data_IF_723136597979
#
_entry.id   IF_723136597979
#
_cell.length_a   1.000
_cell.length_b   1.000
_cell.length_c   1.000
_cell.angle_alpha   90.00
_cell.angle_beta   90.00
_cell.angle_gamma   90.00
#
_symmetry.space_group_name_H-M   'P 1'
#
loop_
_entity.id
_entity.type
_entity.pdbx_description
1 polymer ?
#
# COMPACT_ATOMS: atom_id res chain seq x y z
N UNK A 1 5.31 11.59 -4.70
CA UNK A 1 5.22 9.99 -4.48
C UNK A 1 4.30 9.81 -6.00
N UNK A 2 3.08 10.32 -5.32
CA UNK A 2 2.01 9.77 -6.55
C UNK A 2 2.50 10.22 -8.17
N UNK A 3 3.16 11.37 -7.93
CA UNK A 3 3.03 11.25 -9.56
C UNK A 3 4.65 10.91 -10.51
N UNK A 4 5.25 10.56 -9.39
CA UNK A 4 6.46 9.62 -9.72
C UNK A 4 6.04 8.58 -10.18
N UNK A 5 5.25 7.83 -8.98
CA UNK A 5 4.42 6.61 -9.25
C UNK A 5 3.89 6.31 -10.56
N UNK A 6 2.89 6.81 -11.11
CA UNK A 6 2.21 6.97 -11.82
C UNK A 6 3.27 7.11 -13.18
N UNK A 7 4.05 8.31 -13.44
CA UNK A 7 5.22 8.15 -14.92
C UNK A 7 5.92 6.90 -14.39
N UNK A 8 6.54 6.03 -13.52
CA UNK A 8 6.73 4.79 -13.60
C UNK A 8 5.86 3.38 -14.09
N UNK A 9 4.50 3.82 -13.59
CA UNK A 9 3.61 2.72 -14.62
C UNK A 9 3.06 3.20 -15.91
N UNK A 10 3.05 4.55 -16.10
CA UNK A 10 2.99 4.48 -17.36
C UNK A 10 4.18 4.33 -18.60
N UNK A 11 5.31 4.23 -17.99
CA UNK A 11 6.41 3.87 -18.58
C UNK A 11 7.06 2.02 -18.81
N UNK A 12 6.21 1.68 -17.86
CA UNK A 12 7.12 0.16 -17.59
C UNK A 12 5.23 -1.12 -17.72
N UNK A 13 4.56 -0.15 -17.09
CA UNK A 13 3.05 -0.92 -17.16
C UNK A 13 2.09 -0.26 -17.59
N UNK A 14 2.24 -0.28 -18.76
CA UNK A 14 1.05 0.86 -19.48
C UNK A 14 -0.22 0.22 -19.50
N UNK A 15 -0.23 -1.00 -20.11
CA UNK A 15 -1.69 -1.89 -19.76
C UNK A 15 -2.41 -1.48 -18.21
N UNK A 16 -1.67 -1.62 -17.20
CA UNK A 16 -2.18 -1.92 -15.84
C UNK A 16 -3.30 -0.63 -15.25
N UNK A 17 -3.26 -0.90 -14.08
CA UNK A 17 -4.84 -0.38 -13.12
C UNK A 17 -3.97 1.40 -12.90
N UNK A 18 -3.43 2.30 -14.35
CA UNK A 18 -3.26 3.40 -14.04
C UNK A 18 -3.94 4.25 -13.35
N UNK A 19 -5.39 4.31 -13.99
CA UNK A 19 -7.21 4.78 -14.02
C UNK A 19 -6.88 4.75 -12.42
N UNK A 20 -6.73 3.62 -11.99
CA UNK A 20 -7.08 3.16 -10.68
C UNK A 20 -6.26 4.09 -9.38
N UNK A 21 -5.21 4.31 -9.72
CA UNK A 21 -4.37 5.56 -9.04
C UNK A 21 -4.83 7.22 -9.83
N UNK A 22 -5.36 7.32 -10.40
CA UNK A 22 -5.42 8.71 -10.77
C UNK A 22 -6.80 8.74 -10.37
N UNK A 23 -8.01 7.85 -10.20
CA UNK A 23 -9.34 8.24 -9.80
C UNK A 23 -9.46 8.22 -8.21
N UNK A 24 -8.22 7.90 -7.54
CA UNK A 24 -8.15 7.35 -6.26
C UNK A 24 -7.82 8.66 -5.37
N UNK A 25 -8.75 9.11 -4.45
CA UNK A 25 -8.32 10.07 -3.43
C UNK A 25 -6.91 9.61 -2.34
N UNK A 26 -6.11 10.48 -2.75
CA UNK A 26 -4.77 10.66 -2.30
C UNK A 26 -4.68 11.20 -0.84
N UNK A 27 -4.28 10.43 -0.05
CA UNK A 27 -4.03 10.82 1.74
C UNK A 27 -3.02 10.28 2.10
N UNK A 28 -2.18 11.31 2.54
CA UNK A 28 -0.73 11.55 2.71
C UNK A 28 -0.64 11.81 4.60
N UNK A 29 -0.16 11.14 5.31
CA UNK A 29 0.39 11.43 6.24
C UNK A 29 1.68 11.71 6.57
N UNK A 30 1.76 12.65 7.35
CA UNK A 30 3.24 12.60 7.61
C UNK A 30 3.91 11.98 9.18
N UNK A 31 4.50 12.05 9.34
CA UNK A 31 5.27 11.29 11.03
C UNK A 31 4.71 11.66 11.75
N UNK A 32 4.51 13.00 12.16
CA UNK A 32 4.04 13.03 13.70
C UNK A 32 2.34 12.70 13.69
N UNK A 33 1.81 12.48 12.46
CA UNK A 33 0.32 12.07 12.48
C UNK A 33 0.51 10.50 12.73
N UNK A 34 1.40 9.79 11.83
CA UNK A 34 1.97 8.29 12.17
C UNK A 34 1.83 8.04 13.40
N UNK A 35 2.69 8.80 14.19
CA UNK A 35 2.97 8.44 15.58
C UNK A 35 1.73 8.86 16.50
N UNK A 36 1.06 10.05 16.08
CA UNK A 36 -0.42 10.23 16.94
C UNK A 36 -1.37 8.66 16.93
N UNK A 37 -1.04 8.19 15.13
CA UNK A 37 -2.09 6.93 15.21
C UNK A 37 -1.53 5.78 16.29
N UNK A 38 -0.31 5.23 15.91
CA UNK A 38 0.55 4.61 16.83
C UNK A 38 0.10 4.79 17.89
N UNK A 39 0.31 6.30 18.77
CA UNK A 39 0.32 6.35 20.36
C UNK A 39 -1.33 5.88 20.56
N UNK A 40 -2.23 6.50 19.87
CA UNK A 40 -4.21 6.02 20.62
C UNK A 40 -3.65 4.55 20.19
N UNK A 41 -3.14 3.75 18.92
CA UNK A 41 -4.04 2.08 19.17
C UNK A 41 -2.93 1.65 20.61
N UNK A 42 -1.80 2.00 20.86
CA UNK A 42 -1.14 1.58 21.74
C UNK A 42 -1.77 2.12 23.33
N UNK A 43 -2.29 2.88 23.29
CA UNK A 43 -3.15 3.51 24.49
C UNK A 43 -4.17 3.09 24.79
N UNK A 44 -5.11 2.25 23.83
CA UNK A 44 -6.67 1.93 23.12
C UNK A 44 -7.19 3.27 23.08
N UNK A 45 -7.01 4.27 23.45
CA UNK A 45 -7.52 5.54 22.71
C UNK A 45 -8.64 5.08 21.33
N UNK A 46 -7.97 4.66 20.42
CA UNK A 46 -8.20 4.52 19.24
C UNK A 46 -8.76 2.75 19.13
N UNK A 47 -9.99 2.54 19.18
CA UNK A 47 -10.51 1.06 19.19
C UNK A 47 -10.73 0.72 17.45
N UNK A 48 -9.93 -0.48 17.55
CA UNK A 48 -9.50 -0.96 16.09
C UNK A 48 -11.48 -1.00 15.88
N UNK A 49 -11.70 -1.08 14.44
CA UNK A 49 -12.94 -0.99 13.99
C UNK A 49 -13.21 -2.17 12.79
N UNK A 50 -13.66 -2.94 12.16
CA UNK A 50 -13.90 -3.85 11.13
C UNK A 50 -13.00 -3.12 10.16
N UNK A 51 -12.60 -3.46 8.89
CA UNK A 51 -12.49 -2.85 7.58
C UNK A 51 -13.43 -2.79 7.31
N UNK A 52 -15.03 -3.32 7.32
CA UNK A 52 -15.79 -2.98 6.17
C UNK A 52 -16.35 -1.55 7.19
N UNK A 53 -16.21 -1.42 7.91
CA UNK A 53 -17.00 0.17 8.84
C UNK A 53 -16.26 1.34 8.16
N UNK A 54 -14.76 0.81 7.61
CA UNK A 54 -14.45 2.13 6.20
C UNK A 54 -15.01 2.67 5.09
N UNK A 55 -15.65 3.72 5.74
CA UNK A 55 -16.62 4.35 4.47
C UNK A 55 -15.96 4.63 3.61
N UNK A 56 -14.22 4.56 2.81
CA UNK A 56 -13.88 5.21 1.82
C UNK A 56 -13.44 3.52 0.89
N UNK A 57 -14.31 3.53 0.02
CA UNK A 57 -14.12 2.45 -0.74
C UNK A 57 -12.96 2.34 -1.62
N UNK A 58 -12.02 3.63 -2.35
CA UNK A 58 -11.34 3.93 -3.00
C UNK A 58 -10.36 5.06 -2.58
N UNK A 59 -9.12 4.51 -2.38
CA UNK A 59 -8.38 5.99 -1.87
C UNK A 59 -7.02 5.12 -1.64
N UNK A 60 -5.61 6.02 -2.01
CA UNK A 60 -4.43 5.59 -1.83
C UNK A 60 -3.61 6.54 -0.91
N UNK A 61 -2.68 5.64 0.54
CA UNK A 61 -2.67 5.47 1.45
C UNK A 61 -1.23 5.71 1.27
N UNK A 62 -0.46 7.25 1.51
CA UNK A 62 0.67 7.72 1.84
C UNK A 62 1.70 7.86 3.06
N UNK A 63 2.43 6.78 3.41
CA UNK A 63 3.41 7.24 4.39
C UNK A 63 4.99 6.98 4.12
N UNK A 64 5.75 7.79 4.51
CA UNK A 64 7.19 7.29 4.14
C UNK A 64 7.40 7.45 2.61
N UNK A 65 7.91 6.34 2.05
CA UNK A 65 8.02 6.02 0.37
C UNK A 65 7.26 4.88 0.23
N UNK A 66 6.10 4.82 0.52
CA UNK A 66 5.02 3.97 0.15
C UNK A 66 4.14 4.51 0.38
N UNK A 67 3.31 3.90 -0.82
CA UNK A 67 1.75 3.81 -1.03
C UNK A 67 0.97 2.95 -1.38
N UNK A 68 0.09 2.79 -0.69
CA UNK A 68 -1.08 1.69 -0.74
C UNK A 68 -2.32 1.81 -1.74
N UNK A 69 -2.53 1.38 -2.58
CA UNK A 69 -4.10 1.40 -3.08
C UNK A 69 -5.00 0.46 -2.29
N UNK A 70 -6.19 1.15 -2.14
CA UNK A 70 -6.69 -0.01 -1.29
C UNK A 70 -8.00 0.59 -2.16
N UNK A 71 -8.44 -0.81 -2.35
CA UNK A 71 -10.03 -0.62 -2.77
C UNK A 71 -11.21 -1.76 -2.37
N UNK A 72 -12.30 -1.56 -2.36
CA UNK A 72 -13.12 -2.62 -1.40
C UNK A 72 -13.67 -3.25 -2.93
N UNK A 73 -13.94 -4.47 -2.37
CA UNK A 73 -14.10 -5.52 -3.28
C UNK A 73 -15.66 -6.29 -2.44
N UNK A 74 -16.50 -6.44 -2.75
CA UNK A 74 -17.81 -6.63 -1.94
C UNK A 74 -17.39 -6.61 0.06
N UNK A 75 -17.03 -8.13 0.43
CA UNK A 75 -16.89 -8.14 1.77
C UNK A 75 -15.14 -7.82 2.34
N UNK A 76 -14.08 -7.52 1.24
CA UNK A 76 -12.40 -7.26 1.75
C UNK A 76 -12.45 -6.20 0.69
N UNK A 77 -11.20 -5.71 0.76
CA UNK A 77 -10.41 -4.98 0.31
C UNK A 77 -9.28 -5.57 -0.54
N UNK A 78 -9.02 -5.36 -1.54
CA UNK A 78 -7.80 -5.24 -2.71
C UNK A 78 -6.62 -4.31 -2.42
N UNK A 79 -5.51 -4.29 -2.16
CA UNK A 79 -4.43 -3.60 -2.23
C UNK A 79 -2.77 -3.88 -3.03
N UNK A 80 -2.94 -2.71 -3.31
CA UNK A 80 -1.40 -2.76 -4.13
C UNK A 80 -0.48 -1.72 -3.33
N UNK A 81 0.23 -2.40 -2.79
CA UNK A 81 1.56 -1.55 -2.07
C UNK A 81 2.51 -1.56 -2.87
N UNK A 82 3.07 -0.32 -3.32
CA UNK A 82 3.93 0.72 -3.70
C UNK A 82 5.27 1.66 -3.22
N UNK A 83 6.10 0.40 -3.10
CA UNK A 83 7.54 1.41 -2.00
C UNK A 83 8.33 2.04 -3.08
N UNK A 84 9.13 2.98 -2.87
CA UNK A 84 9.93 3.47 -3.99
C UNK A 84 11.61 3.32 -3.30
N UNK A 85 12.21 2.89 -3.80
CA UNK A 85 13.29 2.06 -3.60
C UNK A 85 14.47 2.40 -4.66
N UNK A 86 15.63 1.67 -4.32
CA UNK A 86 16.67 1.70 -5.49
C UNK A 86 16.46 0.53 -5.80
N UNK A 87 16.77 0.59 -7.71
CA UNK A 87 16.40 -0.74 -7.88
C UNK A 87 17.62 -1.80 -8.06
N UNK A 88 18.88 -1.17 -7.33
CA UNK A 88 19.96 -2.23 -6.81
C UNK A 88 19.59 -3.20 -5.46
N UNK A 89 18.47 -1.92 -4.95
CA UNK A 89 17.87 -3.13 -3.44
C UNK A 89 16.86 -4.21 -4.46
N UNK A 90 16.43 -4.01 -5.65
CA UNK A 90 15.58 -4.91 -6.13
C UNK A 90 15.59 -5.96 -7.46
N UNK A 91 17.37 -6.04 -6.83
CA UNK A 91 18.06 -6.98 -7.79
C UNK A 91 17.57 -6.87 -9.29
N UNK A 92 17.59 -5.19 -9.63
CA UNK A 92 17.34 -5.09 -11.43
C UNK A 92 18.58 -5.09 -11.98
N UNK A 93 18.98 -5.08 -13.12
CA UNK A 93 20.11 -5.16 -13.84
C UNK A 93 19.85 -3.60 -14.65
N UNK A 94 17.95 -3.23 -14.74
CA UNK A 94 18.23 -1.53 -15.50
C UNK A 94 18.62 -0.43 -14.49
N UNK A 95 19.07 0.02 -15.40
CA UNK A 95 19.84 2.03 -15.14
C UNK A 95 19.59 2.26 -13.37
N UNK A 96 20.41 2.55 -13.02
CA UNK A 96 20.72 3.36 -11.69
C UNK A 96 20.00 4.52 -10.89
N UNK A 97 18.88 4.46 -11.42
CA UNK A 97 17.52 5.40 -10.80
C UNK A 97 16.87 4.21 -9.55
N UNK A 98 15.88 5.27 -9.40
CA UNK A 98 14.95 4.56 -8.40
C UNK A 98 13.75 3.78 -8.71
N UNK A 99 13.01 2.91 -8.65
CA UNK A 99 11.68 2.34 -8.90
C UNK A 99 10.68 1.86 -8.24
N UNK A 100 9.99 1.54 -8.66
CA UNK A 100 9.16 0.82 -7.68
C UNK A 100 8.76 -0.59 -7.61
N UNK A 101 9.08 -1.24 -6.52
CA UNK A 101 8.59 -2.72 -5.54
C UNK A 101 6.85 -2.81 -5.67
N UNK A 102 6.67 -3.72 -6.04
CA UNK A 102 4.95 -3.57 -6.30
C UNK A 102 4.51 -5.05 -5.51
N UNK A 103 3.43 -5.01 -4.58
CA UNK A 103 3.04 -6.41 -3.65
C UNK A 103 1.63 -5.66 -3.85
N UNK A 104 0.73 -6.65 -4.63
CA UNK A 104 -0.40 -6.87 -4.80
C UNK A 104 -1.02 -7.82 -3.63
N UNK A 105 -1.97 -7.78 -2.46
CA UNK A 105 -2.60 -8.36 -2.01
C UNK A 105 -4.06 -8.09 -1.80
N UNK A 106 -5.06 -9.06 -0.90
CA UNK A 106 -5.78 -8.68 0.12
C UNK A 106 -5.97 -8.32 1.36
N UNK A 107 -7.27 -8.23 2.05
CA UNK A 107 -7.63 -8.34 3.02
C UNK A 107 -8.85 -8.02 3.74
N UNK A 108 -8.90 -9.39 4.75
CA UNK A 108 -10.18 -9.06 5.33
C UNK A 108 -10.84 -7.86 6.39
N UNK A 109 -11.73 -7.99 7.01
CA UNK A 109 -12.34 -7.22 8.09
C UNK A 109 -11.66 -7.14 9.58
N UNK A 110 -11.25 -8.70 9.68
CA UNK A 110 -10.03 -8.71 10.77
C UNK A 110 -8.63 -8.49 9.86
N UNK A 111 -8.27 -7.75 8.84
CA UNK A 111 -6.92 -7.18 8.77
C UNK A 111 -6.32 -8.30 7.85
N UNK A 112 -6.86 -8.97 8.54
CA UNK A 112 -5.63 -10.74 7.91
C UNK A 112 -5.24 -10.51 6.01
N UNK A 113 -3.91 -10.96 5.95
CA UNK A 113 -3.46 -10.60 4.80
C UNK A 113 -3.29 -11.62 3.57
N UNK A 114 -4.01 -11.78 3.14
CA UNK A 114 -3.55 -12.75 1.37
C UNK A 114 -2.64 -11.78 0.59
N UNK A 115 -1.69 -12.64 0.63
CA UNK A 115 -0.91 -12.51 -1.09
C UNK A 115 -1.63 -12.38 -2.08
N UNK A 116 -1.08 -11.60 -3.60
CA UNK A 116 -1.98 -12.08 -4.22
C UNK A 116 -0.74 -12.07 -5.28
N UNK A 117 -0.94 -12.59 -6.84
CA UNK A 117 -0.36 -12.52 -7.92
C UNK A 117 -0.22 -11.23 -8.28
N UNK A 118 1.12 -10.48 -8.92
CA UNK A 118 1.20 -8.94 -9.41
C UNK A 118 1.64 -8.99 -10.90
N UNK A 119 1.52 -8.17 -11.78
CA UNK A 119 1.39 -8.41 -12.89
C UNK A 119 2.31 -7.24 -13.41
N UNK A 120 2.87 -6.40 -12.34
CA UNK A 120 4.09 -5.27 -12.29
C UNK A 120 5.25 -6.02 -11.59
N UNK A 121 5.88 -6.84 -12.32
CA UNK A 121 7.06 -7.22 -12.00
C UNK A 121 7.95 -6.88 -12.92
N UNK A 122 9.53 -6.85 -12.70
CA UNK A 122 10.70 -6.10 -13.34
C UNK A 122 11.65 -7.88 -13.43
N UNK A 123 11.80 -7.73 -14.77
CA UNK A 123 12.63 -8.99 -15.53
C UNK A 123 13.46 -9.78 -14.68
N UNK A 124 14.10 -9.03 -13.86
CA UNK A 124 15.49 -9.36 -12.43
C UNK A 124 14.91 -9.58 -11.42
N UNK A 125 13.41 -8.88 -11.27
CA UNK A 125 13.29 -8.86 -9.63
C UNK A 125 12.84 -10.53 -9.32
N UNK A 126 13.92 -10.62 -8.02
CA UNK A 126 13.95 -12.02 -7.80
C UNK A 126 12.83 -11.87 -6.74
N UNK A 127 11.10 -12.07 -6.32
CA UNK A 127 10.26 -11.88 -4.86
C UNK A 127 10.76 -12.96 -3.87
N UNK A 128 10.62 -12.41 -2.83
CA UNK A 128 10.78 -13.45 -1.33
C UNK A 128 9.54 -12.97 -0.92
N UNK A 129 8.51 -14.14 -1.13
CA UNK A 129 7.26 -14.28 -0.34
C UNK A 129 7.26 -14.02 1.56
N UNK A 130 8.28 -14.25 1.93
CA UNK A 130 8.46 -14.18 3.56
C UNK A 130 8.79 -12.42 3.52
N UNK A 131 9.59 -11.64 2.53
CA UNK A 131 9.70 -10.64 2.02
C UNK A 131 8.72 -9.54 2.25
N UNK A 132 8.27 -9.97 1.64
CA UNK A 132 6.45 -9.34 1.07
C UNK A 132 5.68 -9.20 1.87
N UNK A 133 5.43 -10.57 3.12
CA UNK A 133 4.65 -10.60 4.04
C UNK A 133 5.47 -8.95 5.49
N UNK A 134 6.82 -9.96 5.04
CA UNK A 134 6.67 -8.33 6.84
C UNK A 134 6.70 -7.10 6.13
N UNK A 135 7.02 -6.36 5.19
CA UNK A 135 6.70 -5.25 4.73
C UNK A 135 5.24 -5.19 4.57
N UNK A 136 4.13 -6.46 4.21
CA UNK A 136 2.75 -5.88 4.76
C UNK A 136 2.59 -5.53 5.95
N UNK A 137 3.13 -6.48 7.20
CA UNK A 137 3.18 -6.55 8.26
C UNK A 137 3.53 -5.22 9.28
N UNK A 138 4.67 -5.01 8.88
CA UNK A 138 4.59 -3.58 9.01
C UNK A 138 3.79 -2.34 8.71
N UNK A 139 3.18 -2.60 7.30
CA UNK A 139 2.45 -1.45 6.83
C UNK A 139 1.12 -1.73 8.01
N UNK A 140 0.98 -2.40 7.83
CA UNK A 140 -0.62 -3.31 8.22
C UNK A 140 -0.94 -2.50 9.58
N UNK A 141 -0.38 -2.32 10.67
CA UNK A 141 -0.66 -1.65 12.35
C UNK A 141 -1.13 -0.13 11.77
N UNK A 142 -0.33 0.98 10.63
CA UNK A 142 -0.84 2.00 10.38
C UNK A 142 -1.87 2.12 9.53
N UNK A 143 -1.91 1.16 8.45
CA UNK A 143 -3.15 1.26 7.65
C UNK A 143 -4.49 1.16 8.37
N UNK A 144 -4.77 0.10 8.78
CA UNK A 144 -5.44 -0.60 10.27
C UNK A 144 -6.08 0.55 10.67
N UNK A 145 -5.18 1.42 11.73
CA UNK A 145 -5.45 2.91 12.51
C UNK A 145 -6.10 3.64 11.80
N UNK A 146 -5.52 4.07 10.75
CA UNK A 146 -5.89 5.08 9.75
C UNK A 146 -7.70 4.54 9.42
N UNK A 147 -7.86 3.79 9.06
CA UNK A 147 -9.19 2.90 8.35
C UNK A 147 -10.13 3.00 9.58
N UNK A 148 -9.57 2.57 10.82
CA UNK A 148 -10.38 2.64 12.08
C UNK A 148 -10.45 3.75 12.39
N UNK A 149 -9.51 5.10 11.95
CA UNK A 149 -10.11 6.31 12.89
C UNK A 149 -10.97 7.39 11.91
N UNK A 150 -10.90 6.83 10.23
CA UNK A 150 -12.01 7.48 9.50
C UNK A 150 -13.09 6.59 9.34
N UNK A 151 -13.40 6.00 10.23
CA UNK A 151 -14.88 5.12 9.87
C UNK A 151 -15.84 5.57 10.91
N UNK A 152 -16.88 5.30 10.75
CA UNK A 152 -18.20 6.28 11.06
C UNK A 152 -18.56 5.08 12.70
#
# INVERSE_FOLDING_TARGET
MLTKLVKFLENNYPDSNINDYLDAKYIQLSNPQLKQISDALNSGELKIKPASSCTAEKFIFHFGNTAILVQKDGSHYQGEFSWETDFLAVHSTRNKGKGFYFIAFEFDDNYQITLKKTDKLLEDQIRNVEQDQELLDKAMPILKGFMSAISD
#
